data_IF_414783270997
#
_entry.id   IF_414783270997
#
_cell.length_a   1.000
_cell.length_b   1.000
_cell.length_c   1.000
_cell.angle_alpha   90.00
_cell.angle_beta   90.00
_cell.angle_gamma   90.00
#
_symmetry.space_group_name_H-M   'P 1'
#
loop_
_entity.id
_entity.type
_entity.pdbx_description
1 polymer ?
#
# COMPACT_ATOMS: atom_id res chain seq x y z
N UNK A 1 -68.87 38.93 -36.64
CA UNK A 1 -67.66 38.22 -37.94
C UNK A 1 -66.18 38.84 -37.64
N UNK A 2 -65.13 38.03 -37.74
CA UNK A 2 -63.95 38.42 -37.11
C UNK A 2 -63.96 38.23 -35.80
N UNK A 3 -62.80 37.37 -35.50
CA UNK A 3 -61.74 36.53 -35.93
C UNK A 3 -61.28 35.79 -34.80
N UNK A 4 -60.72 33.88 -35.72
CA UNK A 4 -59.96 33.49 -34.99
C UNK A 4 -58.81 33.93 -34.35
N UNK A 5 -58.06 33.40 -33.52
CA UNK A 5 -56.48 33.28 -32.50
C UNK A 5 -56.34 32.59 -31.62
N UNK A 6 -55.78 31.51 -31.25
CA UNK A 6 -54.53 30.66 -31.74
C UNK A 6 -53.86 31.43 -30.57
N UNK A 7 -53.14 30.16 -29.40
CA UNK A 7 -51.96 29.42 -29.07
C UNK A 7 -50.92 30.71 -27.99
N UNK A 8 -50.61 29.73 -27.58
CA UNK A 8 -49.22 30.09 -26.57
C UNK A 8 -49.03 30.93 -25.66
N UNK A 9 -48.64 30.31 -24.35
CA UNK A 9 -47.38 30.88 -23.35
C UNK A 9 -47.41 30.20 -22.48
N UNK A 10 -46.41 29.59 -21.57
CA UNK A 10 -45.05 29.16 -21.90
C UNK A 10 -44.83 27.85 -20.51
N UNK A 11 -44.66 26.87 -21.09
CA UNK A 11 -43.89 26.39 -19.52
C UNK A 11 -42.29 26.18 -19.54
N UNK A 12 -42.22 27.36 -18.42
CA UNK A 12 -40.30 27.98 -18.69
C UNK A 12 -39.71 26.30 -18.16
N UNK A 13 -39.28 26.01 -18.78
CA UNK A 13 -37.73 24.87 -18.47
C UNK A 13 -36.97 25.39 -18.09
N UNK A 14 -37.08 24.78 -16.37
CA UNK A 14 -35.24 25.13 -15.76
C UNK A 14 -34.61 23.95 -16.62
N UNK A 15 -33.66 24.59 -17.58
CA UNK A 15 -32.67 23.66 -18.17
C UNK A 15 -31.27 24.20 -16.67
N UNK A 16 -31.90 23.33 -15.58
CA UNK A 16 -29.99 23.47 -14.29
C UNK A 16 -29.22 23.47 -15.76
N UNK A 17 -28.82 24.25 -15.83
CA UNK A 17 -26.97 23.04 -16.61
C UNK A 17 -26.32 22.87 -15.36
N UNK A 18 -26.62 21.23 -16.36
CA UNK A 18 -25.57 20.54 -15.15
C UNK A 18 -24.55 20.92 -15.23
N UNK A 19 -23.36 21.34 -14.41
CA UNK A 19 -21.77 21.70 -14.79
C UNK A 19 -21.54 20.03 -15.02
N UNK A 20 -20.81 19.92 -15.80
CA UNK A 20 -20.05 18.81 -15.95
C UNK A 20 -19.16 18.36 -14.78
N UNK A 21 -19.83 16.81 -14.47
CA UNK A 21 -19.13 15.97 -13.47
C UNK A 21 -17.49 16.58 -13.92
N UNK A 22 -16.59 17.24 -12.89
CA UNK A 22 -15.03 16.88 -13.27
C UNK A 22 -14.95 15.59 -12.25
N UNK A 23 -14.38 14.98 -12.51
CA UNK A 23 -14.11 13.76 -12.39
C UNK A 23 -12.50 14.35 -11.84
N UNK A 24 -13.06 14.76 -10.55
CA UNK A 24 -11.83 14.45 -9.31
C UNK A 24 -11.18 13.70 -8.92
N UNK A 25 -9.94 13.36 -10.10
CA UNK A 25 -9.06 12.28 -9.76
C UNK A 25 -8.50 12.39 -8.73
N UNK A 26 -8.69 11.80 -7.19
CA UNK A 26 -8.67 11.79 -6.20
C UNK A 26 -7.24 10.81 -6.24
N UNK A 27 -6.75 10.25 -7.69
CA UNK A 27 -5.60 9.43 -7.59
C UNK A 27 -4.62 9.09 -7.04
N UNK A 28 -4.01 10.36 -7.05
CA UNK A 28 -2.62 10.62 -6.18
C UNK A 28 -2.77 10.78 -4.81
N UNK A 29 -3.66 11.31 -4.29
CA UNK A 29 -3.34 12.12 -2.82
C UNK A 29 -4.15 10.57 -2.04
N UNK A 30 -4.79 10.12 -3.12
CA UNK A 30 -5.56 8.76 -2.17
C UNK A 30 -4.40 7.64 -1.55
N UNK A 31 -3.71 7.43 -3.14
CA UNK A 31 -2.35 6.28 -2.99
C UNK A 31 -1.55 6.88 -2.01
N UNK A 32 -1.40 8.17 -1.98
CA UNK A 32 -0.33 8.45 -1.15
C UNK A 32 -0.59 8.40 0.54
N UNK A 33 -2.26 8.78 0.54
CA UNK A 33 -2.70 8.48 1.91
C UNK A 33 -2.61 6.82 2.29
N UNK A 34 -3.02 6.37 1.44
CA UNK A 34 -2.91 4.77 2.20
C UNK A 34 -1.44 4.77 1.90
N UNK A 35 -0.14 4.62 0.74
CA UNK A 35 0.77 4.70 1.49
C UNK A 35 1.55 4.84 2.92
N UNK A 36 0.93 6.18 3.17
CA UNK A 36 1.42 6.81 4.41
C UNK A 36 0.18 5.68 5.76
N UNK A 37 -1.05 5.14 5.37
CA UNK A 37 -1.26 3.95 6.38
C UNK A 37 -0.60 3.11 6.11
N UNK A 38 0.13 2.77 5.73
CA UNK A 38 0.80 1.21 4.87
C UNK A 38 2.53 1.50 6.07
N UNK A 39 2.79 2.95 5.95
CA UNK A 39 3.60 3.02 6.78
C UNK A 39 3.37 3.16 8.42
N UNK A 40 2.77 3.65 8.54
CA UNK A 40 2.23 3.37 10.16
C UNK A 40 1.81 2.44 10.47
N UNK A 41 0.95 1.16 9.57
CA UNK A 41 0.69 0.21 10.00
C UNK A 41 2.58 -1.03 10.23
N UNK A 42 3.44 -0.56 9.01
CA UNK A 42 4.78 -0.97 9.28
C UNK A 42 5.46 -0.94 10.50
N UNK A 43 5.23 -0.03 11.24
CA UNK A 43 5.86 0.99 12.02
C UNK A 43 5.47 -0.04 13.88
N UNK A 44 4.17 -0.79 13.51
CA UNK A 44 3.64 -1.56 14.53
C UNK A 44 4.20 -2.89 14.62
N UNK A 45 5.38 -2.95 13.72
CA UNK A 45 5.76 -4.37 13.65
C UNK A 45 7.03 -4.06 14.24
N UNK A 46 7.97 -2.61 14.38
CA UNK A 46 9.02 -2.19 14.82
C UNK A 46 8.63 -2.49 16.19
N UNK A 47 7.43 -1.88 16.80
CA UNK A 47 7.25 -1.73 17.64
C UNK A 47 6.99 -2.97 18.84
N UNK A 48 6.02 -3.46 18.17
CA UNK A 48 5.64 -5.07 18.35
C UNK A 48 6.76 -5.77 18.70
N UNK A 49 8.07 -6.05 17.59
CA UNK A 49 9.21 -6.56 18.08
C UNK A 49 9.95 -5.99 19.18
N UNK A 50 9.80 -4.77 19.21
CA UNK A 50 11.01 -4.26 20.31
C UNK A 50 10.34 -4.49 21.51
N UNK A 51 9.47 -4.40 21.62
CA UNK A 51 8.32 -4.78 22.98
C UNK A 51 8.31 -6.31 23.56
N UNK A 52 8.63 -7.12 22.71
CA UNK A 52 8.52 -8.73 22.61
C UNK A 52 9.85 -8.71 23.11
N UNK A 53 9.35 -10.05 24.79
CA UNK A 53 10.24 -10.33 25.70
C UNK A 53 10.02 -11.69 25.61
N UNK A 54 9.63 -12.75 24.99
CA UNK A 54 9.15 -13.75 24.80
C UNK A 54 7.50 -14.86 24.96
N UNK A 55 7.69 -15.73 24.64
CA UNK A 55 6.18 -16.58 25.05
C UNK A 55 4.84 -16.08 24.42
N UNK A 56 3.91 -17.11 24.54
CA UNK A 56 2.82 -16.90 23.37
C UNK A 56 2.09 -15.62 23.29
N UNK A 57 1.75 -15.45 24.63
CA UNK A 57 1.17 -13.79 24.82
C UNK A 57 2.03 -12.66 24.53
N UNK A 58 3.07 -12.89 24.66
CA UNK A 58 3.87 -11.40 24.11
C UNK A 58 3.98 -11.56 22.31
N UNK A 59 3.77 -12.43 21.81
CA UNK A 59 3.69 -12.69 19.97
C UNK A 59 2.61 -12.34 19.62
N UNK A 60 1.08 -12.65 20.34
CA UNK A 60 0.45 -11.78 19.49
C UNK A 60 0.38 -10.56 19.28
N UNK A 61 0.98 -9.61 19.60
CA UNK A 61 1.19 -8.31 18.76
C UNK A 61 2.14 -7.85 17.52
N UNK A 62 3.00 -9.48 17.49
CA UNK A 62 3.73 -9.53 16.12
C UNK A 62 2.34 -9.85 15.35
N UNK A 63 1.76 -11.27 15.74
CA UNK A 63 0.57 -11.72 14.63
C UNK A 63 -0.45 -10.08 14.21
N UNK A 64 -0.36 -9.69 15.33
CA UNK A 64 -1.49 -8.54 14.76
C UNK A 64 -1.05 -7.77 14.43
N UNK A 65 0.36 -7.00 14.20
CA UNK A 65 0.94 -6.06 13.47
C UNK A 65 1.24 -6.87 12.06
N UNK A 66 1.51 -7.71 11.60
CA UNK A 66 1.11 -8.41 10.52
C UNK A 66 0.25 -8.56 9.60
N UNK A 67 -1.08 -9.07 10.67
CA UNK A 67 -2.09 -8.84 9.96
C UNK A 67 -3.11 -7.23 9.86
N UNK A 68 -2.64 -6.32 10.33
CA UNK A 68 -2.49 -5.08 10.23
C UNK A 68 -1.93 -4.32 8.68
N UNK A 69 -0.68 -4.46 8.64
CA UNK A 69 0.12 -4.47 7.22
C UNK A 69 -0.53 -5.55 5.95
N UNK A 70 -1.02 -6.73 6.25
CA UNK A 70 -1.29 -7.24 4.68
C UNK A 70 -2.76 -6.50 4.59
N UNK A 71 -3.54 -5.88 5.70
CA UNK A 71 -4.79 -5.31 5.34
C UNK A 71 -4.89 -4.08 4.88
N UNK A 72 -3.63 -3.02 5.23
CA UNK A 72 -3.67 -2.00 4.72
C UNK A 72 -3.20 -1.97 3.21
N UNK A 73 -1.95 -2.83 3.19
CA UNK A 73 -1.80 -3.32 1.63
C UNK A 73 -2.70 -3.65 1.07
N UNK A 74 -3.54 -4.50 1.11
CA UNK A 74 -4.53 -4.98 0.37
C UNK A 74 -5.56 -3.74 0.13
N UNK A 75 -6.12 -2.72 0.62
CA UNK A 75 -6.36 -1.72 0.62
C UNK A 75 -6.49 -0.64 -0.36
N UNK A 76 -4.31 -0.54 0.22
CA UNK A 76 -4.13 0.45 -1.10
C UNK A 76 -3.73 -0.26 -2.33
N UNK A 77 -4.18 -1.60 -2.99
CA UNK A 77 -3.90 -2.04 -3.72
C UNK A 77 -5.04 -2.23 -4.49
N UNK A 78 -6.36 -2.22 -3.66
CA UNK A 78 -7.33 -2.24 -4.33
C UNK A 78 -7.72 -0.35 -4.92
N UNK A 79 -7.39 0.18 -4.07
CA UNK A 79 -7.41 1.73 -4.40
C UNK A 79 -6.34 2.07 -5.24
N UNK A 80 -5.25 1.86 -5.46
CA UNK A 80 -3.98 1.68 -6.70
C UNK A 80 -4.93 1.68 -8.02
N UNK A 81 -5.73 0.31 -7.96
CA UNK A 81 -6.55 -0.50 -8.58
C UNK A 81 -7.38 0.69 -9.94
N UNK A 82 -8.03 1.70 -9.01
CA UNK A 82 -9.03 2.28 -9.19
C UNK A 82 -8.49 3.57 -9.55
N UNK A 83 -7.27 3.75 -9.65
CA UNK A 83 -6.62 5.25 -9.90
C UNK A 83 -5.97 5.41 -11.66
N UNK A 84 -6.40 6.46 -12.32
CA UNK A 84 -5.60 6.64 -13.58
C UNK A 84 -4.11 6.66 -14.28
N UNK A 85 -3.58 6.64 -14.60
CA UNK A 85 -2.16 7.28 -14.95
C UNK A 85 -1.90 8.31 -14.13
N UNK A 86 -0.52 8.56 -13.60
CA UNK A 86 -0.09 9.83 -13.07
C UNK A 86 1.08 10.54 -13.98
N UNK A 87 0.75 11.96 -13.91
CA UNK A 87 1.63 12.75 -14.52
C UNK A 87 3.32 12.31 -13.61
N UNK A 88 4.21 12.81 -14.33
CA UNK A 88 5.73 13.02 -13.68
C UNK A 88 5.54 13.65 -12.40
N UNK A 89 5.24 14.57 -11.91
CA UNK A 89 5.27 15.10 -10.73
C UNK A 89 4.01 14.36 -9.97
N UNK A 90 3.44 13.74 -10.24
CA UNK A 90 2.57 13.06 -9.11
C UNK A 90 2.92 11.01 -9.28
N UNK A 91 3.58 10.85 -10.05
CA UNK A 91 4.40 9.83 -10.32
C UNK A 91 5.88 10.21 -8.61
N UNK A 92 6.49 11.36 -8.86
CA UNK A 92 7.52 11.61 -8.26
C UNK A 92 7.07 11.77 -6.96
N UNK A 93 6.17 12.40 -6.32
CA UNK A 93 5.49 12.20 -5.45
C UNK A 93 5.13 11.19 -4.48
N UNK A 94 4.51 10.30 -5.18
CA UNK A 94 3.93 8.47 -5.03
C UNK A 94 5.93 7.95 -4.36
N UNK A 95 6.90 7.90 -5.64
CA UNK A 95 7.91 7.57 -5.29
C UNK A 95 8.55 8.33 -4.20
N UNK A 96 8.30 9.76 -3.81
CA UNK A 96 9.25 9.98 -2.78
C UNK A 96 8.51 9.91 -1.45
N UNK A 97 7.43 9.43 -1.26
CA UNK A 97 6.92 8.23 -0.07
C UNK A 97 7.60 6.91 0.06
N UNK A 98 7.28 5.94 -1.15
CA UNK A 98 7.97 4.53 -1.36
C UNK A 98 9.29 4.81 -0.62
N UNK A 99 10.35 5.65 -0.98
CA UNK A 99 11.52 6.36 -1.01
C UNK A 99 11.55 6.62 0.63
N UNK A 100 11.20 7.36 1.09
CA UNK A 100 11.31 7.59 2.47
C UNK A 100 9.82 8.41 3.02
N UNK A 101 8.98 7.90 3.73
CA UNK A 101 9.65 7.03 5.06
C UNK A 101 9.61 5.62 4.85
N UNK A 102 8.83 4.80 3.97
CA UNK A 102 8.61 3.50 3.68
C UNK A 102 9.56 2.64 3.72
N UNK A 103 10.51 3.18 2.59
CA UNK A 103 11.86 1.79 2.51
C UNK A 103 12.53 1.89 3.95
N UNK A 104 13.12 3.07 4.53
CA UNK A 104 14.10 2.39 5.92
C UNK A 104 13.14 2.23 7.16
N UNK A 105 11.72 2.42 7.32
CA UNK A 105 11.22 1.83 8.41
C UNK A 105 10.65 -0.08 8.06
N UNK A 106 10.47 -0.29 6.84
CA UNK A 106 10.41 -1.61 6.52
C UNK A 106 11.70 -2.31 7.07
N UNK A 107 13.53 -1.62 6.87
CA UNK A 107 14.60 -1.55 6.97
C UNK A 107 14.59 -2.04 8.13
N UNK A 108 13.90 -1.21 9.18
CA UNK A 108 13.97 -0.99 10.94
C UNK A 108 12.89 -2.39 11.44
N UNK A 109 11.97 -2.24 10.61
CA UNK A 109 11.02 -3.40 10.82
C UNK A 109 11.39 -5.10 10.80
N UNK A 110 12.19 -5.11 10.06
CA UNK A 110 12.95 -6.34 10.31
C UNK A 110 13.85 -6.35 10.86
N UNK A 111 14.76 -5.48 10.60
CA UNK A 111 15.58 -5.90 11.80
C UNK A 111 15.39 -6.36 13.21
N UNK A 112 14.57 -5.36 13.41
CA UNK A 112 13.70 -5.59 14.59
C UNK A 112 13.28 -6.63 15.12
N UNK A 113 12.45 -7.44 14.30
CA UNK A 113 12.51 -8.94 14.59
C UNK A 113 13.41 -9.49 14.39
N UNK A 114 14.37 -9.54 13.63
CA UNK A 114 16.20 -10.85 13.25
C UNK A 114 16.28 -10.29 14.55
N UNK A 115 16.33 -9.30 15.64
CA UNK A 115 17.31 -8.88 16.45
C UNK A 115 16.18 -9.71 17.44
N UNK A 116 14.86 -10.02 17.48
CA UNK A 116 14.29 -11.00 18.56
C UNK A 116 13.98 -12.51 18.29
N UNK A 117 15.11 -12.85 17.02
CA UNK A 117 14.95 -14.21 16.88
C UNK A 117 15.35 -15.22 17.64
N UNK A 118 15.74 -15.51 18.83
CA UNK A 118 16.25 -16.11 19.72
C UNK A 118 15.00 -16.36 20.19
N UNK A 119 14.42 -14.84 21.00
CA UNK A 119 12.93 -15.63 21.75
C UNK A 119 11.62 -16.03 20.94
N UNK A 120 11.67 -15.60 19.56
CA UNK A 120 10.82 -15.99 18.70
C UNK A 120 10.87 -18.09 18.25
N UNK A 121 11.94 -17.89 18.43
CA UNK A 121 12.50 -19.71 18.19
C UNK A 121 12.25 -20.26 19.66
N UNK A 122 12.57 -19.77 20.87
CA UNK A 122 12.11 -19.92 22.37
C UNK A 122 10.83 -20.59 22.31
N UNK A 123 9.98 -19.63 21.77
CA UNK A 123 8.86 -19.41 21.48
C UNK A 123 8.11 -20.46 20.80
N UNK A 124 8.78 -21.03 19.84
CA UNK A 124 8.20 -21.73 18.90
C UNK A 124 7.57 -21.53 17.57
N UNK A 125 8.13 -19.61 17.10
CA UNK A 125 6.82 -19.07 16.24
C UNK A 125 8.14 -19.04 15.03
N UNK A 126 9.13 -19.07 14.59
CA UNK A 126 10.00 -19.03 13.22
C UNK A 126 9.08 -19.16 12.85
N UNK A 127 8.28 -20.56 12.11
CA UNK A 127 7.80 -20.51 10.99
C UNK A 127 6.84 -20.06 10.77
N UNK A 128 5.84 -19.25 11.98
CA UNK A 128 4.59 -18.45 11.61
C UNK A 128 5.09 -16.89 11.30
N UNK A 129 6.51 -16.66 11.94
CA UNK A 129 7.38 -15.54 11.64
C UNK A 129 7.39 -15.21 10.11
N UNK A 130 8.53 -15.95 9.64
CA UNK A 130 8.07 -16.59 8.14
C UNK A 130 6.97 -16.28 7.53
N UNK A 131 5.80 -17.21 7.60
CA UNK A 131 5.17 -17.33 7.07
C UNK A 131 3.81 -15.51 6.82
N UNK A 132 4.37 -15.19 8.01
CA UNK A 132 3.63 -13.92 7.63
C UNK A 132 4.79 -12.65 6.90
N UNK A 133 5.98 -12.52 7.14
CA UNK A 133 6.69 -11.86 6.36
C UNK A 133 6.80 -12.21 4.80
N UNK A 134 6.52 -13.56 4.78
CA UNK A 134 6.20 -14.56 3.28
C UNK A 134 4.69 -13.46 2.54
N UNK A 135 3.35 -13.48 3.36
CA UNK A 135 2.07 -13.23 2.58
C UNK A 135 2.88 -11.15 2.64
N UNK A 136 3.50 -10.41 4.12
CA UNK A 136 3.78 -9.16 3.54
C UNK A 136 4.29 -9.12 1.94
N UNK A 137 5.30 -10.00 1.80
CA UNK A 137 6.33 -9.91 0.78
C UNK A 137 5.84 -9.92 -0.23
N UNK A 138 4.53 -10.92 -0.38
CA UNK A 138 3.86 -11.02 -1.56
C UNK A 138 2.69 -9.97 -2.02
N UNK A 139 2.28 -9.29 -0.58
CA UNK A 139 1.22 -8.12 -0.91
C UNK A 139 1.88 -7.01 -1.16
N UNK A 140 3.11 -7.21 -0.83
CA UNK A 140 4.14 -5.76 -1.29
C UNK A 140 4.31 -5.90 -3.21
N UNK A 141 4.75 -7.06 -3.57
CA UNK A 141 5.09 -7.24 -4.57
C UNK A 141 3.82 -7.16 -5.88
N UNK A 142 2.91 -7.31 -5.37
CA UNK A 142 0.94 -7.02 -5.92
C UNK A 142 0.92 -5.69 -5.65
N UNK A 143 0.82 -5.24 -4.78
CA UNK A 143 0.89 -3.62 -4.96
C UNK A 143 2.00 -2.54 -5.39
N UNK A 144 2.81 -3.26 -5.30
CA UNK A 144 4.24 -2.25 -6.13
C UNK A 144 4.22 -2.30 -7.53
N UNK A 145 3.92 -4.23 -8.01
CA UNK A 145 4.78 -4.40 -9.82
C UNK A 145 3.00 -3.88 -10.60
N UNK A 146 1.82 -5.03 -9.58
CA UNK A 146 0.76 -5.01 -10.29
C UNK A 146 -0.49 -3.43 -10.47
N UNK A 147 -0.15 -3.29 -9.01
CA UNK A 147 -1.29 -2.31 -8.95
C UNK A 147 -0.83 -0.61 -9.31
N UNK A 148 0.68 -0.26 -8.85
CA UNK A 148 1.07 1.04 -8.57
C UNK A 148 2.24 0.93 -9.94
N UNK A 149 2.93 0.22 -10.25
CA UNK A 149 3.95 0.31 -11.14
C UNK A 149 3.06 0.97 -12.25
N UNK A 150 2.32 0.06 -12.96
CA UNK A 150 1.16 0.37 -14.32
C UNK A 150 0.69 2.33 -14.00
N UNK A 151 0.56 2.78 -12.96
CA UNK A 151 -0.22 4.22 -12.86
C UNK A 151 1.02 4.95 -12.97
N UNK A 152 2.28 4.71 -12.94
CA UNK A 152 3.79 5.61 -13.09
C UNK A 152 3.63 5.93 -14.43
N UNK A 153 4.09 7.82 -13.89
CA UNK A 153 4.66 7.75 -15.59
C UNK A 153 6.28 6.92 -16.28
N UNK A 154 5.88 6.13 -17.21
CA UNK A 154 7.36 5.72 -17.70
C UNK A 154 8.39 6.33 -17.62
N UNK A 155 8.91 7.28 -17.87
CA UNK A 155 10.07 8.33 -17.16
C UNK A 155 10.72 8.24 -15.72
N UNK A 156 9.24 7.74 -14.74
CA UNK A 156 9.95 7.86 -13.50
C UNK A 156 10.11 6.72 -12.78
N UNK A 157 9.87 5.63 -13.92
CA UNK A 157 10.00 3.90 -13.38
C UNK A 157 11.23 3.71 -12.65
N UNK A 158 12.58 4.51 -13.15
CA UNK A 158 13.70 4.11 -13.12
C UNK A 158 14.35 4.62 -11.55
N UNK A 159 13.76 5.60 -11.10
CA UNK A 159 13.63 6.00 -9.62
C UNK A 159 13.35 5.29 -8.91
N UNK A 160 11.82 4.87 -9.13
CA UNK A 160 10.91 3.89 -8.61
C UNK A 160 11.69 2.69 -8.39
N UNK A 161 12.72 1.98 -9.66
CA UNK A 161 13.00 0.74 -9.33
C UNK A 161 14.19 0.74 -7.55
N UNK A 162 15.10 1.46 -6.99
CA UNK A 162 15.82 1.03 -6.06
C UNK A 162 14.89 0.92 -4.90
N UNK A 163 14.05 2.13 -3.94
CA UNK A 163 13.38 1.82 -2.81
C UNK A 163 12.56 0.73 -2.64
N UNK A 164 12.02 0.23 -4.10
CA UNK A 164 10.93 -1.67 -4.44
C UNK A 164 11.98 -2.39 -4.24
N UNK A 165 12.99 -2.42 -5.20
CA UNK A 165 14.09 -3.60 -5.16
C UNK A 165 14.90 -3.39 -3.40
N UNK A 166 15.12 -2.77 -2.81
CA UNK A 166 15.30 -2.91 -1.34
C UNK A 166 14.04 -3.43 -0.35
N UNK A 167 13.06 -2.90 -0.43
CA UNK A 167 11.45 -3.43 0.64
C UNK A 167 11.72 -4.81 0.11
N UNK A 168 11.39 -5.44 -0.91
CA UNK A 168 11.60 -6.51 -1.53
C UNK A 168 12.43 -7.30 -0.23
N UNK A 169 14.00 -7.21 -1.18
CA UNK A 169 15.00 -7.62 -0.49
C UNK A 169 15.03 -7.79 1.07
N UNK A 170 14.45 -6.64 1.74
CA UNK A 170 14.27 -6.98 3.21
C UNK A 170 13.14 -7.79 3.39
N UNK A 171 12.01 -7.54 2.91
CA UNK A 171 11.03 -8.55 3.24
C UNK A 171 11.82 -10.47 3.24
N UNK A 172 12.41 -10.60 2.18
CA UNK A 172 13.20 -11.66 1.61
C UNK A 172 13.89 -12.30 2.72
N UNK A 173 14.83 -11.09 3.24
CA UNK A 173 16.12 -11.36 4.47
C UNK A 173 15.11 -11.70 5.31
N UNK A 174 13.55 -10.90 6.13
CA UNK A 174 13.08 -11.53 7.31
C UNK A 174 13.11 -13.11 7.08
N UNK A 175 12.40 -13.45 5.69
CA UNK A 175 11.56 -14.70 5.62
C UNK A 175 12.71 -15.65 5.84
N UNK A 176 14.20 -15.30 5.64
CA UNK A 176 14.96 -16.15 5.51
C UNK A 176 15.85 -16.45 6.82
N UNK A 177 15.67 -14.87 7.49
CA UNK A 177 16.54 -15.27 9.38
C UNK A 177 15.77 -16.12 9.94
N UNK A 178 14.23 -16.59 9.29
CA UNK A 178 12.82 -17.35 10.16
C UNK A 178 13.35 -18.44 9.98
N UNK A 179 14.12 -18.69 8.69
CA UNK A 179 13.91 -20.36 8.03
C UNK A 179 13.23 -20.63 7.49
N UNK A 180 11.98 -19.80 6.46
CA UNK A 180 11.66 -20.00 5.83
C UNK A 180 12.15 -19.80 4.26
N UNK A 181 11.52 -19.94 3.45
CA UNK A 181 12.03 -20.34 1.60
C UNK A 181 11.29 -18.74 1.54
N UNK A 182 11.74 -17.79 1.21
CA UNK A 182 11.04 -16.28 0.31
C UNK A 182 10.48 -16.80 -1.35
N UNK A 183 9.19 -16.42 -1.29
CA UNK A 183 8.79 -16.81 -2.80
C UNK A 183 9.43 -16.18 -3.19
N UNK A 184 9.26 -16.33 -4.56
CA UNK A 184 9.81 -15.79 -5.98
C UNK A 184 8.71 -14.27 -6.14
N UNK A 185 10.33 -13.49 -6.45
CA UNK A 185 9.61 -12.06 -7.15
C UNK A 185 8.64 -12.18 -7.91
N UNK A 186 7.71 -11.82 -7.92
CA UNK A 186 6.90 -11.39 -9.00
C UNK A 186 7.96 -10.52 -10.23
N UNK A 187 7.75 -11.23 -11.35
CA UNK A 187 8.37 -10.17 -12.36
C UNK A 187 7.26 -9.49 -13.45
N UNK A 188 7.13 -7.95 -14.06
CA UNK A 188 6.92 -7.71 -14.79
C UNK A 188 6.83 -8.57 -16.18
#
# INVERSE_FOLDING_TARGET
>A
MVLFARILTLATACLAAATPVIDRDAGTDLLIKDLQRLDRAIKTITSAANSYTGGAAGYGAIRESFSEVNRTNRIAYYDAMTIKPQSIPDSDRIIAVVANPIQPDITDAVNALIAKKDEIDASGFMKETADGLNLISYDHDTLSLIAVAPKLDPATIPAATPPVLTIDLDWRRGVAAFGGLPLAPITM
#
